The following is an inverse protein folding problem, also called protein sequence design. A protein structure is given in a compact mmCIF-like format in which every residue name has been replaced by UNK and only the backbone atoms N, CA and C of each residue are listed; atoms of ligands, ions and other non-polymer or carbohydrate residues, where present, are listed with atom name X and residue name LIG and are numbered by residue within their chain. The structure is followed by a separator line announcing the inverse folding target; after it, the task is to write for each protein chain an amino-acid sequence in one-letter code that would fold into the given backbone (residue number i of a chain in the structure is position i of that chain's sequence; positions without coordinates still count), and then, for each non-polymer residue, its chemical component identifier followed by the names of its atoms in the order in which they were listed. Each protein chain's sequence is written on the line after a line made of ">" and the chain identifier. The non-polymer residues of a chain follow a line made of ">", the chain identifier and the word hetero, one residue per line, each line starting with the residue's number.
data_IF_931386834912
#
_entry.id   IF_931386834912
#
_cell.length_a   1.000
_cell.length_b   1.000
_cell.length_c   1.000
_cell.angle_alpha   90.00
_cell.angle_beta   90.00
_cell.angle_gamma   90.00
#
_symmetry.space_group_name_H-M   'P 1'
#
loop_
_entity.id
_entity.type
_entity.pdbx_description
1 polymer ?
#
# COMPACT_ATOMS: atom_id res chain seq x y z
N UNK A 1 -4.49 27.19 -9.41
CA UNK A 1 -4.47 26.11 -7.95
C UNK A 1 -2.43 25.95 -7.55
N UNK A 2 -1.93 26.40 -6.32
CA UNK A 2 -0.75 26.35 -6.38
C UNK A 2 0.03 25.08 -6.49
N UNK A 3 0.90 24.65 -7.42
CA UNK A 3 1.35 23.17 -7.08
C UNK A 3 2.21 23.27 -6.08
N UNK A 4 1.63 22.47 -4.93
CA UNK A 4 2.59 22.31 -4.00
C UNK A 4 3.66 21.18 -4.30
N UNK A 5 4.85 21.79 -3.79
CA UNK A 5 5.86 21.66 -3.62
C UNK A 5 6.31 20.63 -2.68
N UNK A 6 6.26 19.62 -3.27
CA UNK A 6 6.42 18.14 -2.34
C UNK A 6 8.01 17.89 -1.82
N UNK A 7 8.35 17.78 -1.15
CA UNK A 7 9.93 17.61 -0.92
C UNK A 7 9.86 15.90 -0.74
N UNK A 8 11.20 15.71 -1.15
CA UNK A 8 11.55 14.56 -1.39
C UNK A 8 11.63 13.56 -0.02
N UNK A 9 11.95 13.90 0.82
CA UNK A 9 11.42 12.97 2.09
C UNK A 9 9.83 13.30 2.10
N UNK A 10 8.87 14.04 1.74
CA UNK A 10 7.35 14.35 2.12
C UNK A 10 6.75 13.08 1.27
N UNK A 11 7.21 13.09 0.01
CA UNK A 11 7.19 11.92 -1.09
C UNK A 11 7.39 10.31 -0.64
N UNK A 12 8.93 10.03 -0.25
CA UNK A 12 9.30 8.94 0.41
C UNK A 12 8.09 8.60 2.22
N UNK A 13 7.46 9.29 2.91
CA UNK A 13 6.43 9.37 3.78
C UNK A 13 5.56 8.90 3.30
N UNK A 14 4.75 9.50 2.10
CA UNK A 14 3.44 9.56 1.79
C UNK A 14 3.81 8.02 1.55
N UNK A 15 4.61 7.56 0.45
CA UNK A 15 4.41 6.28 -0.37
C UNK A 15 4.41 5.12 0.54
N UNK A 16 5.70 5.03 1.46
CA UNK A 16 5.54 4.04 2.73
C UNK A 16 4.13 4.09 3.71
N UNK A 17 3.60 5.56 3.55
CA UNK A 17 2.41 4.97 4.72
C UNK A 17 1.40 4.80 3.74
N UNK A 18 1.17 4.68 2.11
CA UNK A 18 0.38 3.68 1.73
C UNK A 18 1.17 2.46 1.54
N UNK A 19 1.96 1.81 1.53
CA UNK A 19 2.55 0.45 1.54
C UNK A 19 2.10 -0.45 2.61
N UNK A 20 2.65 0.50 3.79
CA UNK A 20 3.17 -0.02 4.85
C UNK A 20 1.99 -0.94 6.00
N UNK A 21 0.99 -0.06 5.42
CA UNK A 21 -0.40 -0.80 6.25
C UNK A 21 -0.97 -1.80 5.64
N UNK A 22 -0.67 -2.31 4.57
CA UNK A 22 -1.28 -3.26 3.55
C UNK A 22 -0.16 -4.39 3.84
N UNK A 23 0.86 -3.94 3.87
CA UNK A 23 2.07 -4.93 4.45
C UNK A 23 2.14 -5.67 5.07
N UNK A 24 2.08 -5.03 6.34
CA UNK A 24 1.80 -5.19 7.87
C UNK A 24 0.38 -5.45 8.20
N UNK A 25 -0.52 -5.33 7.73
CA UNK A 25 -2.06 -5.93 8.71
C UNK A 25 -2.42 -7.01 7.80
N UNK A 26 -2.60 -7.16 6.52
CA UNK A 26 -3.31 -8.03 5.72
C UNK A 26 -2.45 -9.15 4.71
N UNK A 27 -1.16 -8.59 4.54
CA UNK A 27 -0.18 -9.56 4.14
C UNK A 27 0.80 -11.11 4.67
N UNK A 28 0.76 -10.53 6.34
CA UNK A 28 1.12 -11.72 6.89
C UNK A 28 0.03 -12.89 7.06
N UNK A 29 -1.30 -12.67 7.66
CA UNK A 29 -2.32 -13.32 7.34
C UNK A 29 -2.78 -14.02 6.07
N UNK A 30 -2.97 -13.40 5.18
CA UNK A 30 -3.31 -13.96 4.08
C UNK A 30 -1.79 -14.55 3.22
N UNK A 31 -0.73 -14.88 3.19
CA UNK A 31 -0.01 -15.52 3.05
C UNK A 31 0.72 -16.89 4.59
N UNK A 32 0.16 -16.75 5.27
CA UNK A 32 0.79 -17.62 6.17
C UNK A 32 -0.17 -19.10 5.94
N UNK A 33 -1.89 -18.37 5.86
CA UNK A 33 -2.83 -19.40 5.67
C UNK A 33 -2.66 -19.41 4.12
N UNK A 34 -2.14 -19.36 3.25
CA UNK A 34 -1.82 -19.33 1.82
C UNK A 34 -0.67 -20.78 1.56
N UNK A 35 0.35 -20.16 1.94
CA UNK A 35 1.58 -21.01 1.65
C UNK A 35 2.36 -21.16 2.79
N UNK A 36 1.81 -21.11 4.57
CA UNK A 36 2.16 -21.56 5.30
C UNK A 36 3.99 -21.62 5.62
N UNK A 37 5.04 -22.56 5.54
CA UNK A 37 6.13 -22.37 5.50
C UNK A 37 7.30 -21.56 4.21
N UNK A 38 6.77 -21.66 3.29
CA UNK A 38 7.29 -21.28 2.12
C UNK A 38 6.48 -19.67 2.20
N UNK A 39 5.99 -18.94 2.96
CA UNK A 39 5.48 -17.46 2.97
C UNK A 39 6.84 -16.63 3.29
N UNK A 40 7.59 -16.77 3.64
CA UNK A 40 8.80 -15.92 3.78
C UNK A 40 9.93 -16.08 2.30
N UNK A 41 9.66 -16.84 1.59
CA UNK A 41 10.44 -17.20 0.22
C UNK A 41 9.32 -16.18 -0.78
N UNK A 42 8.03 -16.25 -0.80
CA UNK A 42 7.23 -16.09 -1.26
C UNK A 42 7.33 -14.40 -0.80
N UNK A 43 7.25 -13.56 0.20
CA UNK A 43 7.98 -12.26 0.48
C UNK A 43 8.74 -11.70 -0.37
N UNK A 44 9.86 -12.27 -0.14
CA UNK A 44 11.01 -11.71 -0.79
C UNK A 44 10.66 -11.84 -2.16
N UNK A 45 10.29 -13.13 -3.00
CA UNK A 45 9.96 -13.11 -4.21
C UNK A 45 9.06 -11.82 -4.68
N UNK A 46 7.75 -11.74 -3.88
CA UNK A 46 7.03 -10.19 -4.65
C UNK A 46 7.80 -9.16 -4.02
N UNK A 47 8.76 -8.82 -2.77
CA UNK A 47 9.45 -7.40 -3.00
C UNK A 47 10.53 -7.51 -3.85
N UNK A 48 10.80 -8.61 -4.45
CA UNK A 48 12.20 -7.91 -5.71
C UNK A 48 11.11 -7.87 -6.40
N UNK A 49 10.18 -8.19 -6.97
CA UNK A 49 9.05 -8.11 -8.29
C UNK A 49 8.72 -6.90 -7.99
N UNK A 50 8.18 -6.15 -7.24
CA UNK A 50 7.64 -4.88 -6.63
C UNK A 50 8.82 -3.94 -6.50
N UNK A 51 9.89 -4.27 -6.25
CA UNK A 51 11.13 -3.38 -6.10
C UNK A 51 11.56 -3.10 -7.94
N UNK A 52 11.82 -4.06 -9.33
CA UNK A 52 11.74 -3.80 -10.16
C UNK A 52 11.11 -3.02 -11.18
N UNK A 53 9.29 -3.22 -10.44
CA UNK A 53 8.40 -2.53 -10.65
C UNK A 53 8.66 -1.15 -10.75
N UNK A 54 9.56 -1.07 -9.71
CA UNK A 54 9.53 0.93 -8.91
C UNK A 54 10.31 1.11 -9.74
N UNK A 55 11.81 0.45 -10.34
CA UNK A 55 12.62 0.95 -10.83
C UNK A 55 12.96 0.98 -12.20
N UNK A 56 11.42 0.19 -12.77
CA UNK A 56 10.68 0.70 -14.61
C UNK A 56 10.12 1.97 -13.87
N UNK A 57 9.49 2.25 -12.92
CA UNK A 57 8.46 3.53 -13.15
C UNK A 57 9.68 4.34 -13.11
N UNK A 58 10.30 4.59 -12.32
CA UNK A 58 11.60 5.37 -11.91
C UNK A 58 12.61 5.85 -13.61
N UNK A 59 12.56 4.94 -14.05
CA UNK A 59 13.51 5.08 -15.55
C UNK A 59 12.40 5.93 -16.34
N UNK A 60 11.23 5.38 -16.51
CA UNK A 60 9.68 5.96 -17.16
C UNK A 60 10.30 7.75 -16.70
N UNK A 61 10.35 7.74 -15.63
CA UNK A 61 9.17 9.39 -15.33
C UNK A 61 10.82 10.15 -15.48
N UNK A 62 11.84 9.75 -15.31
CA UNK A 62 13.32 10.23 -15.58
C UNK A 62 13.92 10.38 -16.80
N UNK A 63 12.64 10.39 -18.21
CA UNK A 63 12.47 10.66 -19.26
C UNK A 63 11.78 12.26 -19.11
N UNK A 64 10.78 12.15 -18.35
CA UNK A 64 9.96 13.26 -18.48
C UNK A 64 9.59 14.09 -17.63
N UNK A 65 10.34 14.96 -16.94
CA UNK A 65 10.86 15.77 -15.53
C UNK A 65 9.51 16.43 -15.46
N UNK A 66 8.88 16.21 -14.04
CA UNK A 66 7.99 16.71 -13.37
C UNK A 66 6.31 17.03 -14.28
N UNK A 67 6.00 15.85 -14.92
CA UNK A 67 5.04 14.96 -15.61
C UNK A 67 4.46 14.09 -14.73
N UNK A 68 2.87 13.72 -14.50
CA UNK A 68 2.35 12.53 -13.67
C UNK A 68 2.45 12.10 -14.93
N UNK A 69 1.42 10.95 -14.22
CA UNK A 69 1.53 9.36 -15.58
C UNK A 69 0.49 10.27 -16.48
N UNK A 70 -0.34 10.77 -15.85
CA UNK A 70 -2.07 11.42 -16.88
C UNK A 70 -1.12 12.65 -17.90
N UNK A 71 -0.10 13.25 -17.82
CA UNK A 71 0.38 14.14 -18.58
C UNK A 71 1.37 13.72 -19.60
N UNK A 72 1.75 12.13 -19.09
CA UNK A 72 2.89 11.11 -20.21
C UNK A 72 1.81 10.80 -21.01
N UNK A 73 0.92 10.39 -20.54
CA UNK A 73 -0.24 9.55 -20.73
C UNK A 73 -0.45 10.28 -22.37
N UNK A 74 -0.87 11.99 -21.93
CA UNK A 74 -1.84 12.75 -22.67
C UNK A 74 -0.41 13.16 -23.73
N UNK A 75 1.28 13.04 -23.85
CA UNK A 75 2.02 13.51 -24.35
C UNK A 75 1.66 11.96 -25.70
N UNK A 76 1.80 10.95 -24.95
CA UNK A 76 1.87 9.72 -26.01
C UNK A 76 1.02 9.42 -26.87
N UNK A 77 -0.54 9.62 -26.32
CA UNK A 77 -1.55 9.44 -27.40
C UNK A 77 -2.58 10.75 -27.18
N UNK A 78 -2.30 11.80 -27.26
CA UNK A 78 -3.63 12.84 -26.90
C UNK A 78 -4.31 12.80 -26.10
N UNK A 79 -5.39 13.46 -26.33
CA UNK A 79 -6.35 13.28 -24.93
C UNK A 79 -7.03 12.18 -24.70
N UNK A 80 -7.84 11.63 -25.79
CA UNK A 80 -8.08 10.68 -25.58
C UNK A 80 -7.61 9.83 -25.16
N UNK A 81 -6.05 9.23 -24.36
CA UNK A 81 -5.55 8.63 -24.06
C UNK A 81 -5.58 8.46 -22.66
N UNK A 82 -5.23 10.19 -22.31
CA UNK A 82 -5.19 11.04 -21.12
C UNK A 82 -6.25 10.49 -20.63
N UNK A 83 -7.84 11.03 -20.87
CA UNK A 83 -9.10 10.35 -20.42
C UNK A 83 -8.96 9.61 -20.06
N UNK A 84 -9.04 7.85 -20.77
CA UNK A 84 -8.91 6.70 -20.37
C UNK A 84 -8.11 6.00 -18.91
N UNK A 85 -6.52 6.79 -19.33
CA UNK A 85 -5.82 6.49 -18.25
C UNK A 85 -6.57 6.98 -16.91
N UNK A 86 -6.83 8.57 -16.95
CA UNK A 86 -7.08 8.97 -15.91
C UNK A 86 -8.51 8.25 -15.43
N UNK A 87 -9.31 7.80 -15.64
CA UNK A 87 -10.58 7.04 -15.65
C UNK A 87 -10.28 5.63 -15.06
N UNK A 88 -9.10 5.12 -15.69
CA UNK A 88 -8.44 3.51 -15.25
C UNK A 88 -8.29 4.09 -13.36
N UNK A 89 -7.13 5.44 -13.55
CA UNK A 89 -6.83 5.72 -12.03
C UNK A 89 -7.62 5.83 -11.09
N UNK A 90 -9.22 6.53 -11.76
CA UNK A 90 -10.26 6.94 -10.08
C UNK A 90 -10.87 5.73 -9.95
N UNK A 91 -10.84 4.43 -10.87
CA UNK A 91 -11.90 3.60 -10.25
C UNK A 91 -10.61 2.20 -9.39
N UNK A 92 -9.60 2.91 -10.24
CA UNK A 92 -8.27 1.81 -9.22
C UNK A 92 -8.45 2.45 -7.83
N UNK A 93 -8.47 3.74 -7.58
CA UNK A 93 -8.28 4.20 -6.05
C UNK A 93 -9.56 4.51 -5.24
N UNK A 94 -10.88 4.20 -6.18
CA UNK A 94 -11.63 4.45 -5.43
C UNK A 94 -12.04 2.56 -5.11
N UNK A 95 -11.73 1.66 -5.79
CA UNK A 95 -11.50 0.20 -5.25
C UNK A 95 -10.15 0.22 -4.44
N UNK A 96 -9.45 0.17 -4.33
CA UNK A 96 -8.32 0.32 -3.51
C UNK A 96 -8.95 0.75 -2.20
N UNK A 97 -9.40 2.21 -1.84
CA UNK A 97 -9.87 2.90 -0.90
C UNK A 97 -10.65 2.27 -0.08
N UNK A 98 -11.46 1.52 -1.04
CA UNK A 98 -12.80 1.08 -0.39
C UNK A 98 -12.28 -0.21 0.14
N UNK A 99 -11.35 -1.13 -0.06
CA UNK A 99 -10.95 -2.31 0.24
C UNK A 99 -10.24 -2.19 1.72
N UNK A 100 -9.41 -1.30 1.21
CA UNK A 100 -8.48 -0.57 2.54
C UNK A 100 -9.24 -0.16 3.62
N UNK A 101 -10.11 0.62 3.65
CA UNK A 101 -11.26 1.16 4.48
C UNK A 101 -12.10 -0.14 5.08
N UNK A 102 -12.58 -0.82 4.34
CA UNK A 102 -13.07 -2.39 4.88
C UNK A 102 -12.14 -2.73 5.67
N UNK A 103 -10.97 -3.68 5.15
CA UNK A 103 -10.21 -4.17 6.33
C UNK A 103 -9.76 -4.01 6.86
N UNK A 104 -9.85 -1.97 7.32
CA UNK A 104 -9.48 -1.44 8.78
C UNK A 104 -10.43 -1.75 9.78
N UNK A 105 -11.44 -1.49 9.02
CA UNK A 105 -12.76 -1.33 10.09
C UNK A 105 -13.58 -2.69 10.44
N UNK A 106 -13.08 -3.68 9.39
CA UNK A 106 -13.25 -5.09 10.02
C UNK A 106 -11.94 -5.57 11.05
N UNK A 107 -10.74 -4.95 11.27
CA UNK A 107 -9.98 -5.21 12.33
C UNK A 107 -9.93 -4.36 13.26
N UNK A 108 -10.80 -3.14 13.24
CA UNK A 108 -11.18 -2.51 14.66
C UNK A 108 -12.39 -3.13 15.26
N UNK A 109 -13.09 -3.51 14.19
CA UNK A 109 -13.94 -4.76 14.72
C UNK A 109 -13.74 -5.44 15.70
N UNK A 110 -12.90 -6.53 15.07
CA UNK A 110 -12.61 -7.37 15.81
C UNK A 110 -11.58 -7.49 17.31
N UNK A 111 -10.96 -5.92 17.46
CA UNK A 111 -10.27 -5.54 18.38
C UNK A 111 -10.96 -5.24 19.46
N UNK A 112 -11.82 -3.64 19.08
CA UNK A 112 -11.78 -3.06 19.81
C UNK A 112 -13.59 -2.90 19.89
N UNK A 113 -14.60 -3.05 18.77
CA UNK A 113 -15.70 -2.86 18.70
C UNK A 113 -16.47 -4.21 18.31
N UNK A 114 -16.57 -4.89 19.37
CA UNK A 114 -17.58 -6.15 18.65
C UNK A 114 -19.08 -6.09 19.14
N UNK A 115 -19.43 -5.18 19.15
CA UNK A 115 -20.94 -5.15 18.69
C UNK A 115 -21.11 -3.85 18.01
N UNK A 116 -20.41 -3.21 17.44
CA UNK A 116 -20.63 -1.79 16.56
C UNK A 116 -20.55 -2.29 15.62
N UNK A 117 -22.37 -1.92 14.34
CA UNK A 117 -22.32 -2.21 13.28
C UNK A 117 -21.02 -1.71 12.21
N UNK A 118 -20.69 -2.34 11.61
CA UNK A 118 -19.51 -1.96 10.74
C UNK A 118 -19.35 -0.36 9.76
N UNK A 119 -21.04 -0.67 9.19
CA UNK A 119 -21.05 1.06 8.48
C UNK A 119 -20.96 1.80 9.30
N UNK A 120 -21.42 1.75 10.47
CA UNK A 120 -21.11 3.11 11.21
C UNK A 120 -19.66 3.34 11.43
N UNK A 121 -18.94 2.51 11.69
CA UNK A 121 -17.23 3.09 11.57
C UNK A 121 -17.16 3.26 10.39
N UNK A 122 -17.31 2.89 9.47
CA UNK A 122 -17.21 3.23 7.56
C UNK A 122 -17.76 4.60 7.43
N UNK A 123 -18.66 4.96 7.91
CA UNK A 123 -19.30 6.21 7.71
C UNK A 123 -18.61 7.23 8.29
N UNK A 124 -18.18 6.94 9.56
CA UNK A 124 -17.46 8.20 10.65
C UNK A 124 -15.95 8.13 10.00
N UNK A 125 -15.71 7.09 9.31
CA UNK A 125 -14.23 7.27 8.16
C UNK A 125 -14.26 7.77 6.83
N UNK A 126 -15.33 7.92 6.62
CA UNK A 126 -15.53 8.04 5.15
C UNK A 126 -16.02 10.07 5.66
N UNK A 127 -16.51 10.13 6.29
CA UNK A 127 -16.65 11.65 7.18
C UNK A 127 -15.15 12.11 7.04
N UNK A 128 -14.63 11.87 7.93
CA UNK A 128 -13.11 11.96 8.62
C UNK A 128 -12.21 12.37 7.26
N UNK A 129 -12.24 11.59 6.47
CA UNK A 129 -11.54 11.53 4.90
C UNK A 129 -12.12 12.89 3.97
N UNK A 130 -13.66 13.27 4.19
CA UNK A 130 -13.66 13.94 3.09
C UNK A 130 -13.45 15.52 3.68
N UNK A 131 -13.63 15.66 5.33
CA UNK A 131 -13.08 16.88 5.93
C UNK A 131 -11.77 16.92 5.62
N UNK A 132 -10.63 16.13 5.75
CA UNK A 132 -9.03 16.51 5.52
C UNK A 132 -8.86 16.75 4.26
N UNK A 133 -9.93 15.79 2.92
CA UNK A 133 -9.64 16.53 1.92
C UNK A 133 -10.08 17.58 1.82
N UNK A 134 -10.96 18.54 2.00
CA UNK A 134 -11.46 19.40 1.93
C UNK A 134 -10.41 20.68 2.39
N UNK A 135 -9.53 19.82 3.70
CA UNK A 135 -8.50 21.09 4.00
C UNK A 135 -7.45 21.23 3.61
N UNK A 136 -7.26 20.50 2.10
CA UNK A 136 -6.36 20.41 1.14
C UNK A 136 -4.96 19.66 1.01
N UNK A 137 -4.77 19.27 -0.03
CA UNK A 137 -3.53 18.09 -0.03
C UNK A 137 -2.13 18.53 0.99
N UNK A 138 -2.02 19.62 1.59
CA UNK A 138 -0.80 20.13 1.95
C UNK A 138 -1.31 20.03 3.39
N UNK A 139 -2.55 19.40 4.23
CA UNK A 139 -2.57 18.58 5.33
C UNK A 139 -2.43 17.36 5.82
N UNK A 140 -2.68 16.47 4.20
CA UNK A 140 -2.83 15.54 4.47
C UNK A 140 -1.20 15.08 4.49
N UNK A 141 -0.02 15.77 3.78
CA UNK A 141 1.16 15.64 4.03
C UNK A 141 1.52 16.05 5.11
N UNK A 142 1.18 16.82 5.58
CA UNK A 142 1.76 17.23 6.98
C UNK A 142 1.68 15.97 8.30
N UNK A 143 0.34 15.54 7.86
CA UNK A 143 -0.12 14.64 9.01
C UNK A 143 0.40 13.22 8.52
N UNK A 144 1.06 13.02 7.50
CA UNK A 144 1.39 11.78 7.25
C UNK A 144 3.11 12.09 7.33
N UNK A 145 3.74 13.23 7.47
CA UNK A 145 4.60 13.63 7.95
C UNK A 145 4.94 12.80 9.40
N UNK A 146 4.14 13.48 10.22
CA UNK A 146 3.80 13.20 11.90
C UNK A 146 3.89 11.60 11.49
N UNK A 147 3.00 11.15 11.53
CA UNK A 147 1.97 9.25 11.10
C UNK A 147 3.50 8.64 11.19
N UNK A 148 4.03 8.96 10.12
CA UNK A 148 4.88 7.96 9.28
C UNK A 148 5.86 7.41 10.58
N UNK A 149 6.75 8.49 11.30
CA UNK A 149 7.60 7.57 12.34
C UNK A 149 7.31 7.12 13.28
N UNK A 150 5.90 7.21 14.14
CA UNK A 150 4.94 6.76 14.71
C UNK A 150 4.95 5.40 14.49
N UNK A 151 4.32 5.48 13.17
CA UNK A 151 4.11 4.00 12.83
C UNK A 151 5.38 2.61 13.09
N UNK A 152 6.77 3.43 12.47
CA UNK A 152 7.96 2.96 12.43
C UNK A 152 8.13 2.08 13.41
N UNK A 153 8.11 3.43 14.36
CA UNK A 153 8.32 3.22 15.67
C UNK A 153 7.38 1.94 16.65
N UNK A 154 6.04 1.91 16.42
CA UNK A 154 4.95 1.17 16.51
C UNK A 154 5.38 -0.74 15.96
N UNK A 155 5.74 -0.66 14.87
CA UNK A 155 6.24 -1.51 13.74
C UNK A 155 7.89 -2.26 14.82
N UNK A 156 8.67 -1.34 14.98
CA UNK A 156 9.65 -1.84 15.76
C UNK A 156 9.17 -2.56 17.35
N UNK A 157 8.79 -1.96 17.86
CA UNK A 157 8.15 -2.81 19.02
C UNK A 157 7.43 -3.51 18.96
N UNK A 158 6.34 -3.79 18.48
CA UNK A 158 5.81 -4.96 17.77
C UNK A 158 7.04 -6.08 17.47
N UNK A 159 7.87 -6.35 16.77
CA UNK A 159 8.98 -6.89 16.01
C UNK A 159 9.94 -7.11 17.61
N UNK A 160 10.12 -6.15 18.54
CA UNK A 160 10.98 -6.47 19.93
C UNK A 160 9.96 -7.28 20.76
N UNK A 161 9.08 -6.78 20.94
CA UNK A 161 7.97 -7.40 21.65
C UNK A 161 7.43 -8.98 21.70
N UNK A 162 7.97 -9.26 20.33
CA UNK A 162 7.62 -10.74 19.61
C UNK A 162 8.76 -11.62 19.11
N UNK A 163 9.87 -11.04 19.73
CA UNK A 163 11.61 -12.01 19.24
C UNK A 163 11.63 -13.07 20.14
N UNK A 164 11.06 -13.23 21.48
CA UNK A 164 11.12 -14.51 22.19
C UNK A 164 10.48 -15.90 21.13
N UNK A 165 9.05 -15.34 20.78
CA UNK A 165 8.04 -16.13 19.82
C UNK A 165 8.73 -16.58 18.45
N UNK A 166 9.92 -15.93 18.12
CA UNK A 166 10.37 -16.42 17.37
C UNK A 166 11.06 -17.71 17.13
N UNK A 167 10.38 -19.26 16.49
CA UNK A 167 10.78 -20.47 15.72
C UNK A 167 11.63 -20.42 14.70
N UNK A 168 12.80 -20.91 14.59
CA UNK A 168 13.54 -20.78 13.41
C UNK A 168 12.89 -22.07 12.41
N UNK A 169 12.55 -23.41 13.23
CA UNK A 169 12.26 -24.09 12.83
C UNK A 169 10.87 -24.33 12.09
N UNK A 170 10.05 -23.13 11.72
CA UNK A 170 8.61 -23.31 11.31
C UNK A 170 9.08 -22.92 10.00
N UNK A 171 10.38 -22.20 9.68
CA UNK A 171 10.37 -21.65 8.36
C UNK A 171 10.65 -22.72 7.33
N UNK A 172 11.07 -23.90 8.00
CA UNK A 172 11.57 -25.27 6.74
C UNK A 172 10.37 -26.28 7.30
N UNK A 173 9.56 -26.64 5.40
CA UNK A 173 10.71 -27.31 4.74
C UNK A 173 10.34 -25.66 4.02
N UNK A 174 11.48 -24.83 3.43
CA UNK A 174 11.11 -23.60 2.68
C UNK A 174 10.35 -23.24 1.42
N UNK A 175 10.51 -24.49 0.72
CA UNK A 175 9.32 -24.80 -0.36
C UNK A 175 8.01 -25.82 -0.09
N UNK A 176 7.82 -25.69 1.52
CA UNK A 176 6.58 -26.76 1.84
C UNK A 176 5.60 -26.46 1.22
N UNK A 177 4.68 -26.00 0.82
CA UNK A 177 3.38 -26.08 -0.69
C UNK A 177 3.43 -25.82 -1.51
N UNK A 178 5.16 -26.31 -2.14
CA UNK A 178 5.27 -26.31 -3.20
C UNK A 178 6.24 -25.14 -4.49
N UNK A 179 6.32 -25.78 -5.39
CA UNK A 179 6.67 -24.40 -6.14
C UNK A 179 5.53 -23.78 -6.84
N UNK A 180 5.03 -24.20 -7.32
CA UNK A 180 3.47 -23.51 -7.87
C UNK A 180 2.77 -22.69 -7.44
N UNK A 181 2.65 -23.15 -6.06
CA UNK A 181 1.73 -22.35 -5.11
C UNK A 181 2.40 -20.96 -4.08
N UNK A 182 3.84 -21.56 -4.47
CA UNK A 182 4.60 -20.38 -3.82
C UNK A 182 5.28 -19.17 -5.35
N UNK A 183 5.23 -19.91 -6.05
CA UNK A 183 5.63 -18.39 -7.21
C UNK A 183 4.10 -17.88 -7.84
N UNK A 184 3.98 -18.93 -8.40
CA UNK A 184 2.86 -18.43 -9.50
C UNK A 184 1.10 -17.97 -8.44
N UNK A 185 0.78 -18.93 -7.74
CA UNK A 185 -0.68 -17.93 -7.02
C UNK A 185 -0.05 -17.08 -5.94
N UNK A 186 1.42 -17.36 -5.54
CA UNK A 186 1.68 -16.26 -4.72
C UNK A 186 2.18 -14.72 -5.04
N UNK A 187 2.08 -14.85 -6.71
CA UNK A 187 1.95 -13.97 -7.52
C UNK A 187 0.75 -12.46 -6.94
N UNK A 188 -0.36 -13.52 -6.78
CA UNK A 188 -1.46 -12.33 -5.91
C UNK A 188 -1.07 -11.56 -4.72
N UNK A 189 0.19 -11.69 -4.02
CA UNK A 189 0.17 -11.17 -2.84
C UNK A 189 1.06 -9.50 -3.22
N UNK A 190 1.10 -9.63 -4.63
CA UNK A 190 1.58 -8.12 -5.24
C UNK A 190 0.58 -6.77 -4.97
N UNK A 191 -0.94 -7.34 -4.38
CA UNK A 191 -1.78 -6.48 -4.18
C UNK A 191 -1.31 -5.69 -3.13
N UNK A 192 -0.93 -6.05 -1.78
CA UNK A 192 -0.47 -5.61 -0.45
C UNK A 192 0.70 -4.89 -0.58
N UNK A 193 1.53 -4.49 -1.73
CA UNK A 193 2.37 -3.77 -2.49
C UNK A 193 1.73 -2.64 -3.30
N UNK A 194 0.28 -2.37 -3.65
CA UNK A 194 -0.17 -1.45 -4.65
C UNK A 194 -0.17 0.09 -4.18
N UNK A 195 0.41 0.64 -2.65
CA UNK A 195 0.93 1.53 -2.47
C UNK A 195 1.53 2.50 -3.47
N UNK A 196 2.56 1.42 -4.14
CA UNK A 196 3.73 1.83 -5.00
C UNK A 196 3.32 2.38 -6.38
N UNK A 197 1.52 2.44 -6.46
CA UNK A 197 0.66 3.36 -7.74
C UNK A 197 0.88 4.74 -7.06
N UNK A 198 0.85 4.96 -6.00
CA UNK A 198 1.12 6.86 -5.77
C UNK A 198 2.20 7.15 -6.37
N UNK A 199 3.23 6.39 -6.38
CA UNK A 199 4.56 7.18 -7.08
C UNK A 199 4.30 8.14 -8.20
N UNK A 200 3.13 7.32 -9.16
CA UNK A 200 3.07 7.87 -10.42
C UNK A 200 2.03 9.27 -10.53
N UNK A 201 1.78 9.49 -9.36
CA UNK A 201 0.87 10.78 -8.97
C UNK A 201 1.67 11.65 -8.28
N UNK A 202 3.04 11.62 -7.60
CA UNK A 202 4.21 12.84 -7.39
C UNK A 202 4.92 13.05 -8.03
#
# INVERSE_FOLDING_TARGET
>A
MSKAKIGTIEAIFITLTAIVPLTVTSLPITIINELKSSSLLNIFYVTIICTLIGFLIYFLFKKFPGFDIIDVSNYLGGSIFRNIIGFIFIFYFIISSSILLRNFCEGLDVIYFHYTNIIFMILIFVISITITNYLGFNSTIRTTTIIFPITLLSILLLFFGNIDSFKFQKIFPILGEGFEKTFALGLSNIGAFAGITYIYLL
#
